data_IF_555518796308
#
_entry.id   IF_555518796308
#
_cell.length_a   1.000
_cell.length_b   1.000
_cell.length_c   1.000
_cell.angle_alpha   90.00
_cell.angle_beta   90.00
_cell.angle_gamma   90.00
#
_symmetry.space_group_name_H-M   'P 1'
#
loop_
_entity.id
_entity.type
_entity.pdbx_description
1 polymer ?
#
# COMPACT_ATOMS: atom_id res chain seq x y z
N UNK A 1 8.76 6.34 17.69
CA UNK A 1 8.46 5.87 16.11
C UNK A 1 9.51 6.51 15.15
N UNK A 2 10.32 7.28 15.11
CA UNK A 2 11.41 7.69 14.07
C UNK A 2 12.52 6.62 13.60
N UNK A 3 12.49 6.05 14.97
CA UNK A 3 13.71 4.86 15.12
C UNK A 3 13.53 3.22 14.21
N UNK A 4 12.51 3.30 14.36
CA UNK A 4 12.08 1.70 13.74
C UNK A 4 10.92 2.35 12.07
N UNK A 5 10.37 3.74 12.20
CA UNK A 5 9.53 3.96 11.11
C UNK A 5 10.08 5.18 10.29
N UNK A 6 10.43 5.20 9.57
CA UNK A 6 11.14 6.03 8.32
C UNK A 6 11.48 5.59 7.48
N UNK A 7 11.41 6.94 6.11
CA UNK A 7 11.83 6.17 4.97
C UNK A 7 13.33 5.85 4.90
N UNK A 8 13.53 5.33 4.21
CA UNK A 8 15.04 4.68 3.94
C UNK A 8 16.36 5.70 3.39
N UNK A 9 17.06 5.21 3.81
CA UNK A 9 18.37 5.68 3.37
C UNK A 9 19.01 5.34 2.13
N UNK A 10 19.55 6.43 1.24
CA UNK A 10 20.25 5.85 0.05
C UNK A 10 20.51 4.42 -0.37
N UNK A 11 21.46 3.95 0.99
CA UNK A 11 21.87 2.54 1.02
C UNK A 11 20.93 1.65 1.08
N UNK A 12 19.75 1.58 2.33
CA UNK A 12 18.70 0.76 1.81
C UNK A 12 17.80 0.80 0.90
N UNK A 13 17.88 2.31 0.24
CA UNK A 13 16.62 2.03 -0.82
C UNK A 13 17.35 1.53 -1.88
N UNK A 14 18.40 1.68 -2.30
CA UNK A 14 19.33 0.93 -3.15
C UNK A 14 19.11 -0.67 -3.40
N UNK A 15 19.10 -0.84 -1.73
CA UNK A 15 18.69 -2.67 -1.72
C UNK A 15 17.20 -2.76 -2.11
N UNK A 16 16.39 -2.15 -1.42
CA UNK A 16 14.79 -2.23 -1.79
C UNK A 16 14.47 -1.79 -3.25
N UNK A 17 15.45 -1.29 -4.01
CA UNK A 17 14.68 -1.29 -5.08
C UNK A 17 15.46 -2.79 -5.70
N UNK A 18 16.55 -3.23 -5.87
CA UNK A 18 17.48 -4.18 -6.27
C UNK A 18 16.32 -5.51 -5.94
N UNK A 19 16.10 -5.80 -4.68
CA UNK A 19 14.90 -6.86 -4.14
C UNK A 19 13.92 -6.52 -4.65
N UNK A 20 12.48 -5.70 -5.04
CA UNK A 20 11.71 -5.29 -5.66
C UNK A 20 11.94 -5.73 -7.70
N UNK A 21 13.15 -4.97 -7.95
CA UNK A 21 13.06 -5.38 -9.09
C UNK A 21 13.73 -6.82 -9.43
N UNK A 22 14.28 -7.70 -9.11
CA UNK A 22 14.48 -8.93 -8.31
C UNK A 22 13.45 -9.98 -8.72
N UNK A 23 12.11 -10.03 -8.03
CA UNK A 23 10.71 -10.10 -7.49
C UNK A 23 9.95 -9.83 -9.42
N UNK A 24 9.97 -8.32 -8.95
CA UNK A 24 9.10 -8.15 -10.23
C UNK A 24 9.42 -7.98 -11.76
N UNK A 25 10.49 -7.32 -11.92
CA UNK A 25 11.66 -6.67 -13.29
C UNK A 25 10.99 -5.86 -13.44
N UNK A 26 10.17 -5.14 -12.32
CA UNK A 26 10.05 -3.53 -12.39
C UNK A 26 11.03 -2.52 -11.77
N UNK A 27 12.10 -1.88 -12.56
CA UNK A 27 12.96 -1.07 -12.06
C UNK A 27 12.56 -0.10 -11.35
N UNK A 28 13.30 0.12 -10.40
CA UNK A 28 13.43 1.77 -9.56
C UNK A 28 12.43 1.42 -8.51
N UNK A 29 11.72 0.45 -8.03
CA UNK A 29 10.72 0.38 -7.05
C UNK A 29 11.26 0.52 -5.52
N UNK A 30 10.58 1.62 -4.78
CA UNK A 30 10.96 1.73 -3.44
C UNK A 30 10.22 1.61 -2.37
N UNK A 31 8.84 1.39 -2.76
CA UNK A 31 8.05 0.38 -1.90
C UNK A 31 6.56 -0.08 -2.78
N UNK A 32 6.16 -0.76 -1.84
CA UNK A 32 4.63 -1.55 -2.10
C UNK A 32 3.76 -0.60 -0.95
N UNK A 33 2.86 0.36 -1.83
CA UNK A 33 1.76 1.09 -0.88
C UNK A 33 0.67 0.89 -0.38
N UNK A 34 -0.03 0.61 0.54
CA UNK A 34 -1.69 0.33 0.91
C UNK A 34 -2.11 0.91 1.88
N UNK A 35 -3.86 0.90 1.84
CA UNK A 35 -4.42 1.83 2.62
C UNK A 35 -5.21 0.50 3.36
N UNK A 36 -5.56 0.13 4.85
CA UNK A 36 -6.18 -0.63 5.18
C UNK A 36 -7.29 0.09 6.18
N UNK A 37 -8.21 -0.33 6.26
CA UNK A 37 -9.55 0.13 7.53
C UNK A 37 -9.61 -0.64 8.69
N UNK A 38 -9.36 0.31 9.80
CA UNK A 38 -9.08 0.12 11.22
C UNK A 38 -10.70 -0.13 11.87
N UNK A 39 -11.85 -1.01 11.88
CA UNK A 39 -12.99 -0.91 12.80
C UNK A 39 -13.28 0.29 13.88
N UNK A 40 -13.74 1.02 13.94
CA UNK A 40 -14.11 1.78 15.01
C UNK A 40 -15.66 1.88 15.32
N UNK A 41 -15.66 2.45 16.48
CA UNK A 41 -17.20 2.67 17.27
C UNK A 41 -17.84 3.79 16.74
N UNK A 42 -19.01 3.95 16.18
CA UNK A 42 -19.33 5.12 15.49
C UNK A 42 -19.41 6.47 16.47
N UNK A 43 -17.95 7.15 15.84
CA UNK A 43 -17.89 8.84 16.79
C UNK A 43 -19.31 9.79 16.68
N UNK A 44 -19.39 10.16 17.90
CA UNK A 44 -20.38 11.67 18.30
C UNK A 44 -20.83 12.24 16.90
N UNK A 45 -19.65 12.98 16.61
CA UNK A 45 -19.46 13.97 15.73
C UNK A 45 -18.95 13.59 14.43
N UNK A 46 -19.41 14.00 13.43
CA UNK A 46 -19.28 13.55 11.90
C UNK A 46 -19.74 11.81 11.87
N UNK A 47 -20.37 11.72 11.91
CA UNK A 47 -20.70 9.79 11.70
C UNK A 47 -19.98 9.91 10.65
N UNK A 48 -21.04 10.03 9.06
CA UNK A 48 -21.03 9.89 7.84
C UNK A 48 -19.78 10.10 7.35
N UNK A 49 -18.67 10.46 7.87
CA UNK A 49 -17.22 10.95 7.36
C UNK A 49 -16.47 9.29 7.41
N UNK A 50 -16.89 8.72 8.93
CA UNK A 50 -16.50 7.66 9.29
C UNK A 50 -16.96 6.50 8.32
N UNK A 51 -18.20 6.38 7.91
CA UNK A 51 -19.30 5.22 7.46
C UNK A 51 -18.52 4.62 6.27
N UNK A 52 -17.98 3.04 6.32
CA UNK A 52 -17.72 2.50 5.39
C UNK A 52 -18.51 1.86 4.94
N UNK A 53 -18.64 2.24 3.77
CA UNK A 53 -19.96 1.83 2.54
C UNK A 53 -19.53 0.46 2.25
N UNK A 54 -18.53 -0.07 1.97
CA UNK A 54 -18.05 -1.33 0.75
C UNK A 54 -18.30 -2.36 2.36
N UNK A 55 -17.27 -1.54 3.36
CA UNK A 55 -17.86 -3.02 4.46
C UNK A 55 -18.64 -2.99 4.85
N UNK A 56 -19.74 -2.16 5.14
CA UNK A 56 -21.34 -1.86 5.60
C UNK A 56 -22.09 -3.08 4.67
N UNK A 57 -21.86 -3.09 3.18
CA UNK A 57 -22.38 -3.94 1.95
C UNK A 57 -21.60 -5.61 2.07
N UNK A 58 -20.97 -5.55 2.41
CA UNK A 58 -19.93 -6.78 2.66
C UNK A 58 -20.10 -7.88 3.94
N UNK A 59 -20.42 -6.86 4.61
CA UNK A 59 -20.85 -7.61 6.13
C UNK A 59 -22.54 -7.66 6.01
N UNK A 60 -23.08 -6.94 5.61
CA UNK A 60 -24.62 -6.96 5.67
C UNK A 60 -24.81 -5.83 6.89
N UNK A 61 -23.67 -5.37 7.46
CA UNK A 61 -23.52 -4.83 9.22
C UNK A 61 -22.97 -2.96 9.04
N UNK A 62 -23.65 -2.03 9.67
CA UNK A 62 -23.11 -1.38 9.24
C UNK A 62 -21.76 -0.78 9.91
N UNK A 63 -20.91 -0.70 9.50
CA UNK A 63 -19.34 -0.13 9.30
C UNK A 63 -18.86 1.06 9.67
N UNK A 64 -18.09 1.56 10.90
CA UNK A 64 -17.23 2.68 10.21
C UNK A 64 -16.11 2.17 11.14
N UNK A 65 -15.01 2.87 10.14
CA UNK A 65 -13.50 2.57 9.89
C UNK A 65 -12.48 3.65 9.77
N UNK A 66 -11.39 4.41 10.55
CA UNK A 66 -10.18 4.64 9.91
C UNK A 66 -9.37 4.36 9.07
N UNK A 67 -8.52 4.96 8.50
CA UNK A 67 -7.74 3.98 7.60
C UNK A 67 -6.75 4.13 8.02
N UNK A 68 -5.58 3.51 7.62
CA UNK A 68 -4.07 3.30 7.83
C UNK A 68 -3.67 2.99 6.49
N UNK A 69 -3.16 3.74 5.88
CA UNK A 69 -2.33 3.80 5.03
C UNK A 69 -0.42 3.87 5.08
N UNK A 70 0.43 3.02 4.23
CA UNK A 70 1.46 2.65 4.64
C UNK A 70 2.19 2.14 3.16
N UNK A 71 3.60 2.21 3.90
CA UNK A 71 4.42 1.88 2.47
C UNK A 71 5.51 0.70 3.41
N UNK A 72 5.46 -0.51 2.79
CA UNK A 72 6.62 -1.13 2.92
C UNK A 72 7.69 -2.04 1.82
N UNK A 73 8.67 -1.91 2.56
CA UNK A 73 9.96 -2.86 1.89
C UNK A 73 9.82 -4.03 1.55
N UNK A 74 10.54 -5.23 0.62
CA UNK A 74 10.14 -6.36 0.46
C UNK A 74 9.99 -7.50 1.34
N UNK A 75 10.43 -6.71 2.75
CA UNK A 75 10.42 -7.73 4.15
C UNK A 75 8.98 -7.50 4.74
N UNK A 76 8.12 -6.60 4.43
CA UNK A 76 7.19 -5.86 4.83
C UNK A 76 7.22 -5.11 6.19
N UNK A 77 8.88 -4.26 5.98
CA UNK A 77 8.70 -3.51 6.98
C UNK A 77 8.12 -1.96 6.70
N UNK A 78 7.24 -1.57 7.80
CA UNK A 78 6.42 -0.24 7.02
C UNK A 78 7.82 1.17 6.59
N UNK A 79 8.03 1.12 5.99
CA UNK A 79 8.95 2.76 5.68
C UNK A 79 8.10 4.31 5.95
N UNK A 80 6.76 3.97 5.62
CA UNK A 80 5.88 5.20 5.87
C UNK A 80 4.73 4.72 6.23
N UNK A 81 3.61 5.37 7.02
CA UNK A 81 2.22 5.28 7.62
C UNK A 81 1.57 6.98 7.60
N UNK A 82 0.56 7.01 7.25
CA UNK A 82 -0.43 7.72 7.69
C UNK A 82 -1.52 7.17 7.81
N UNK A 83 -2.09 7.89 9.04
CA UNK A 83 -3.05 6.96 10.43
C UNK A 83 -3.86 8.02 10.57
N UNK A 84 -5.30 7.38 9.71
CA UNK A 84 -6.63 8.38 11.23
C UNK A 84 -7.47 9.15 10.10
N UNK A 85 -7.12 9.05 9.05
CA UNK A 85 -8.19 9.60 8.10
C UNK A 85 -9.26 8.77 7.78
N UNK A 86 -10.69 9.98 7.77
CA UNK A 86 -11.87 8.52 7.99
C UNK A 86 -12.26 7.72 6.94
N UNK A 87 -13.08 6.60 7.39
CA UNK A 87 -13.00 5.73 6.38
C UNK A 87 -13.63 5.82 5.27
N UNK A 88 -14.36 6.48 4.98
CA UNK A 88 -15.49 7.11 4.34
C UNK A 88 -14.26 7.90 2.68
N UNK A 89 -13.35 8.50 3.44
CA UNK A 89 -12.10 8.57 2.32
C UNK A 89 -11.47 7.99 1.20
N UNK A 90 -11.30 8.25 0.42
CA UNK A 90 -10.68 7.89 -1.18
C UNK A 90 -9.29 7.35 -0.97
N UNK A 91 -8.39 6.59 -1.15
CA UNK A 91 -7.04 6.49 -1.18
C UNK A 91 -6.01 7.60 -1.70
N UNK A 92 -6.55 8.31 -2.52
CA UNK A 92 -6.29 9.27 -3.73
C UNK A 92 -6.08 10.14 -2.21
N UNK A 93 -7.46 11.17 -1.86
CA UNK A 93 -7.51 11.88 -0.47
C UNK A 93 -6.32 11.96 0.35
N UNK A 94 -6.36 10.31 1.00
CA UNK A 94 -5.05 10.29 2.16
C UNK A 94 -4.15 10.13 1.36
N UNK A 95 -3.91 9.52 0.59
CA UNK A 95 -2.48 10.01 0.28
C UNK A 95 -1.72 11.66 -0.29
N UNK A 96 -2.81 12.36 -1.03
CA UNK A 96 -2.76 13.97 -0.94
C UNK A 96 -2.20 14.61 0.52
N UNK A 97 -2.37 14.00 1.66
CA UNK A 97 -2.39 14.28 2.85
C UNK A 97 -1.40 13.55 3.72
N UNK A 98 -0.52 12.68 3.26
CA UNK A 98 0.38 11.87 4.05
C UNK A 98 1.97 12.13 3.76
N UNK A 99 2.31 11.93 4.64
CA UNK A 99 3.88 12.51 4.45
C UNK A 99 4.80 12.05 3.47
N UNK A 100 4.13 10.76 2.60
CA UNK A 100 4.76 10.17 1.46
C UNK A 100 4.43 11.71 0.15
N UNK A 101 3.39 12.35 -0.10
CA UNK A 101 3.05 12.85 -0.78
C UNK A 101 3.84 13.93 -0.75
N UNK A 102 3.96 14.72 0.76
CA UNK A 102 4.79 15.54 0.91
C UNK A 102 6.11 15.47 0.09
N UNK A 103 6.97 14.60 0.78
CA UNK A 103 7.92 13.82 0.51
C UNK A 103 8.18 14.02 -1.82
N UNK A 104 7.31 13.40 -2.55
CA UNK A 104 7.04 13.74 -3.28
C UNK A 104 7.40 15.29 -4.22
N UNK A 105 6.58 15.92 -3.29
CA UNK A 105 6.55 17.22 -3.75
C UNK A 105 7.87 18.22 -3.66
N UNK A 106 8.65 17.67 -2.79
CA UNK A 106 10.09 17.97 -2.42
C UNK A 106 11.00 17.84 -3.45
N UNK A 107 10.37 16.62 -4.12
CA UNK A 107 11.34 16.06 -5.00
C UNK A 107 12.40 14.99 -4.32
N UNK A 108 11.60 14.18 -3.18
CA UNK A 108 12.51 13.40 -2.69
C UNK A 108 12.35 11.74 -2.71
N UNK A 109 12.06 11.88 -4.03
CA UNK A 109 11.51 10.46 -4.75
C UNK A 109 11.39 10.75 -6.08
N UNK A 110 12.66 11.71 -6.64
CA UNK A 110 12.93 11.38 -7.88
C UNK A 110 13.46 10.06 -8.34
N UNK A 111 13.43 9.53 -8.80
CA UNK A 111 13.97 7.89 -10.12
C UNK A 111 13.66 7.00 -8.48
N UNK A 112 12.58 7.01 -7.68
CA UNK A 112 11.63 6.11 -7.26
C UNK A 112 10.01 5.53 -7.83
N UNK A 113 9.77 4.67 -7.92
CA UNK A 113 8.53 4.40 -7.78
C UNK A 113 8.02 3.78 -6.51
N UNK A 114 7.02 4.51 -6.16
CA UNK A 114 6.08 2.93 -5.27
C UNK A 114 4.97 2.62 -5.71
N UNK A 115 4.48 1.48 -5.46
CA UNK A 115 3.57 0.66 -6.48
C UNK A 115 2.04 0.43 -5.47
N UNK A 116 1.23 1.06 -5.89
CA UNK A 116 0.10 0.98 -5.39
C UNK A 116 -1.28 -0.13 -5.92
N UNK A 117 -2.55 -0.14 -5.19
CA UNK A 117 -3.29 -0.86 -6.40
C UNK A 117 -4.00 0.31 -7.27
N UNK A 118 -5.49 -0.37 -7.53
CA UNK A 118 -6.07 1.01 -8.39
C UNK A 118 -6.84 2.26 -7.90
N UNK A 119 -6.91 2.03 -6.76
CA UNK A 119 -7.32 3.06 -5.57
C UNK A 119 -6.93 4.29 -5.81
N UNK A 120 -5.26 4.24 -6.32
CA UNK A 120 -4.18 5.15 -5.92
C UNK A 120 -4.37 5.96 -7.72
N UNK A 121 -3.82 7.25 -7.88
CA UNK A 121 -3.58 7.90 -8.88
C UNK A 121 -2.14 7.31 -9.49
N UNK A 122 -2.50 7.37 -10.80
CA UNK A 122 -1.08 7.25 -11.93
C UNK A 122 0.10 8.33 -11.36
N UNK A 123 1.05 8.74 -11.14
CA UNK A 123 1.81 9.74 -10.98
C UNK A 123 3.22 9.41 -11.20
N UNK A 124 4.13 10.30 -11.19
CA UNK A 124 5.51 9.96 -11.76
C UNK A 124 6.09 8.89 -10.72
N UNK A 125 6.24 9.32 -9.55
CA UNK A 125 6.39 8.33 -8.57
C UNK A 125 5.58 7.51 -7.86
N UNK A 126 4.39 7.43 -8.49
CA UNK A 126 3.17 6.04 -7.94
C UNK A 126 2.85 5.54 -9.49
N UNK A 127 2.93 4.36 -9.54
CA UNK A 127 2.58 3.09 -10.71
C UNK A 127 1.72 2.41 -9.75
N UNK A 128 0.24 2.04 -10.59
CA UNK A 128 -0.68 1.23 -10.56
C UNK A 128 -1.21 0.82 -11.23
N UNK A 129 -1.68 -1.09 -11.55
CA UNK A 129 -2.45 -1.41 -12.28
C UNK A 129 -3.30 -0.48 -13.89
N UNK A 130 -3.19 -1.40 -14.52
CA UNK A 130 -4.01 -0.83 -15.52
C UNK A 130 -5.46 -1.41 -15.05
N UNK A 131 -6.41 -0.76 -15.26
CA UNK A 131 -8.10 -0.79 -15.18
C UNK A 131 -9.06 -0.74 -15.95
N UNK A 132 -8.39 -0.97 -17.33
CA UNK A 132 -9.38 -1.05 -18.53
C UNK A 132 -10.11 -2.39 -18.75
N UNK A 133 -11.01 -2.35 -19.48
CA UNK A 133 -11.75 -3.72 -19.49
C UNK A 133 -10.81 -5.12 -20.96
N UNK A 134 -10.50 -4.30 -21.47
CA UNK A 134 -9.72 -4.78 -22.55
C UNK A 134 -8.24 -4.80 -22.75
N UNK A 135 -7.30 -5.85 -21.73
CA UNK A 135 -6.01 -5.17 -21.67
C UNK A 135 -5.38 -6.00 -22.35
N UNK A 136 -4.13 -5.43 -23.11
CA UNK A 136 -3.27 -6.06 -23.90
C UNK A 136 -2.25 -6.81 -23.26
N UNK A 137 -1.74 -7.76 -23.72
CA UNK A 137 -0.57 -8.70 -23.42
C UNK A 137 0.41 -8.24 -22.77
N UNK A 138 1.13 -6.98 -23.01
CA UNK A 138 1.62 -6.22 -22.09
C UNK A 138 1.43 -6.06 -20.49
N UNK A 139 0.13 -4.98 -21.13
CA UNK A 139 -0.32 -4.71 -20.04
C UNK A 139 -0.71 -5.38 -18.64
N UNK A 140 -1.34 -6.73 -19.27
CA UNK A 140 -1.66 -8.16 -17.94
C UNK A 140 -0.31 -8.53 -17.39
N UNK A 141 0.85 -8.96 -18.61
CA UNK A 141 2.12 -8.99 -17.36
C UNK A 141 2.59 -7.78 -17.06
N UNK A 142 2.26 -6.66 -17.27
CA UNK A 142 2.96 -5.54 -16.01
C UNK A 142 1.60 -5.44 -15.23
N UNK A 143 0.57 -6.00 -14.91
CA UNK A 143 -0.27 -5.92 -14.15
C UNK A 143 -0.08 -7.08 -13.11
N UNK A 144 0.14 -8.05 -13.43
CA UNK A 144 0.96 -9.29 -13.16
C UNK A 144 2.13 -9.25 -12.12
N UNK A 145 3.15 -7.90 -12.60
CA UNK A 145 4.27 -7.97 -11.93
C UNK A 145 4.46 -6.78 -10.85
N UNK A 146 2.87 -5.83 -10.83
CA UNK A 146 2.52 -5.10 -9.64
C UNK A 146 2.16 -5.86 -8.91
N UNK A 147 1.18 -7.03 -9.12
CA UNK A 147 0.20 -7.69 -8.03
C UNK A 147 1.50 -8.15 -7.22
N UNK A 148 2.84 -8.80 -7.78
CA UNK A 148 3.63 -9.57 -6.92
C UNK A 148 3.91 -8.29 -5.96
N UNK A 149 4.06 -7.36 -6.31
CA UNK A 149 5.04 -6.38 -5.71
C UNK A 149 3.65 -5.96 -4.51
N UNK A 150 2.94 -5.50 -4.93
CA UNK A 150 1.73 -5.45 -3.79
C UNK A 150 1.23 -6.63 -2.73
N UNK A 151 1.18 -7.69 -3.29
CA UNK A 151 1.44 -8.85 -2.37
C UNK A 151 2.03 -8.27 -1.18
N UNK A 152 3.70 -7.64 -0.94
CA UNK A 152 4.58 -7.34 0.17
C UNK A 152 3.77 -6.77 1.29
N UNK A 153 2.89 -5.42 0.32
CA UNK A 153 1.85 -4.75 1.60
C UNK A 153 0.76 -5.34 1.80
N UNK A 154 0.39 -6.04 1.22
CA UNK A 154 -0.98 -7.61 1.37
C UNK A 154 -0.54 -8.11 2.66
N UNK A 155 0.33 -8.93 2.68
CA UNK A 155 1.11 -9.58 3.66
C UNK A 155 1.40 -8.61 5.05
N UNK A 156 1.97 -7.71 4.71
CA UNK A 156 2.60 -6.94 5.95
C UNK A 156 1.32 -6.88 6.88
N UNK A 157 0.45 -6.05 5.88
CA UNK A 157 -1.05 -5.67 6.63
C UNK A 157 -1.77 -6.72 7.29
N UNK A 158 -1.95 -7.89 6.24
CA UNK A 158 -2.22 -9.43 6.96
C UNK A 158 -1.48 -9.54 8.22
N UNK A 159 -0.12 -9.60 8.13
CA UNK A 159 0.86 -10.21 9.47
C UNK A 159 0.34 -8.71 10.69
N UNK A 160 0.03 -7.49 10.28
CA UNK A 160 -0.10 -6.77 11.24
C UNK A 160 -1.63 -6.97 12.07
N UNK A 161 -2.64 -6.87 11.12
CA UNK A 161 -3.93 -7.18 12.10
C UNK A 161 -3.61 -8.67 12.32
N UNK A 162 -2.61 -9.86 12.20
CA UNK A 162 -2.64 -10.92 12.83
C UNK A 162 -2.22 -10.79 13.90
N UNK A 163 -0.69 -10.53 14.32
CA UNK A 163 -0.17 -9.98 15.71
C UNK A 163 -0.90 -9.16 16.43
N UNK A 164 -1.75 -7.82 15.97
CA UNK A 164 -2.33 -6.89 16.73
C UNK A 164 -3.85 -7.11 16.91
N UNK A 165 -4.49 -8.51 17.62
CA UNK A 165 -6.21 -8.64 17.45
C UNK A 165 -7.00 -7.44 17.94
N UNK A 166 -6.45 -6.41 18.71
CA UNK A 166 -6.83 -5.20 18.95
C UNK A 166 -7.16 -4.51 17.78
N UNK A 167 -6.95 -4.88 16.45
CA UNK A 167 -7.02 -3.75 15.19
C UNK A 167 -7.90 -4.92 14.37
N UNK A 168 -8.23 -6.14 14.78
CA UNK A 168 -9.28 -6.58 13.72
C UNK A 168 -11.02 -6.41 14.27
N UNK A 169 -10.64 -6.05 15.84
CA UNK A 169 -12.14 -5.73 16.03
C UNK A 169 -12.36 -3.74 16.42
N UNK A 170 -14.06 -3.62 16.76
CA UNK A 170 -14.11 -1.69 16.90
C UNK A 170 -13.40 -2.06 18.06
N UNK A 171 -12.41 -0.84 18.03
CA UNK A 171 -11.85 -0.49 18.86
C UNK A 171 -12.32 0.49 19.91
N UNK A 172 -12.61 0.48 21.51
CA UNK A 172 -13.47 1.02 22.08
C UNK A 172 -11.86 2.20 22.86
N UNK A 173 -11.03 2.52 21.94
CA UNK A 173 -9.94 3.82 22.09
C UNK A 173 -10.85 4.65 21.90
N UNK A 174 -10.24 5.96 22.41
CA UNK A 174 -10.78 7.56 21.86
C UNK A 174 -10.51 7.83 20.56
N UNK A 175 -11.29 8.57 19.44
CA UNK A 175 -10.54 8.83 18.26
C UNK A 175 -9.33 9.13 18.21
N UNK A 176 -9.37 10.21 18.96
CA UNK A 176 -8.15 11.24 19.10
C UNK A 176 -6.89 10.28 19.59
N UNK A 177 -6.95 9.11 20.36
CA UNK A 177 -5.72 8.50 21.09
C UNK A 177 -5.66 6.87 19.87
N UNK A 178 -6.54 6.88 19.25
CA UNK A 178 -6.24 5.95 18.29
C UNK A 178 -5.54 5.67 17.11
N UNK A 179 -4.36 6.77 16.56
CA UNK A 179 -3.31 7.03 15.69
C UNK A 179 -2.41 6.88 16.78
N UNK A 180 -2.11 7.37 17.68
CA UNK A 180 -1.04 6.73 18.89
C UNK A 180 -0.94 5.08 18.92
N UNK A 181 -1.98 4.28 19.22
CA UNK A 181 -1.85 3.00 19.17
C UNK A 181 -1.58 2.31 18.06
N UNK A 182 -2.35 2.98 16.88
CA UNK A 182 -1.85 2.42 15.20
C UNK A 182 -0.37 2.25 15.17
N UNK A 183 0.31 3.77 15.27
CA UNK A 183 1.73 3.78 15.17
C UNK A 183 2.40 2.82 16.40
N UNK A 184 2.20 2.78 16.99
CA UNK A 184 2.29 1.92 17.86
C UNK A 184 2.32 0.44 17.64
N UNK A 185 1.27 -0.23 17.14
CA UNK A 185 1.23 -1.57 16.28
C UNK A 185 2.00 -1.62 15.29
N UNK A 186 2.06 -0.60 13.96
CA UNK A 186 3.20 -0.87 13.60
C UNK A 186 4.85 -0.77 13.51
N UNK A 187 5.32 0.31 14.51
CA UNK A 187 6.43 0.14 15.47
C UNK A 187 6.73 -1.41 15.97
N UNK A 188 5.82 -1.87 16.70
CA UNK A 188 6.07 -3.18 17.20
C UNK A 188 6.37 -4.25 15.82
N UNK A 189 5.35 -4.04 14.66
CA UNK A 189 5.70 -5.01 13.64
C UNK A 189 6.98 -4.62 13.34
N UNK A 190 7.36 -3.60 12.76
CA UNK A 190 8.58 -3.34 12.14
C UNK A 190 9.57 -4.36 12.82
N UNK A 191 9.48 -3.97 14.57
CA UNK A 191 10.50 -5.33 15.51
C UNK A 191 10.70 -6.16 15.30
N UNK A 192 9.91 -7.10 14.84
CA UNK A 192 9.13 -8.23 14.64
C UNK A 192 10.10 -8.59 13.49
N UNK A 193 9.36 -7.91 12.38
CA UNK A 193 9.67 -8.15 10.91
C UNK A 193 11.75 -7.99 10.74
N UNK A 194 12.12 -6.74 11.61
CA UNK A 194 13.44 -6.53 11.90
C UNK A 194 13.81 -7.96 12.32
N UNK A 195 13.84 -8.14 13.25
CA UNK A 195 14.63 -9.27 14.02
C UNK A 195 14.05 -10.75 13.31
N UNK A 196 13.31 -11.18 12.41
CA UNK A 196 12.80 -12.08 11.45
C UNK A 196 12.35 -12.80 12.55
N UNK A 197 11.12 -12.41 13.71
CA UNK A 197 10.37 -13.09 14.81
C UNK A 197 9.53 -13.49 13.66
N UNK A 198 9.83 -15.46 13.70
CA UNK A 198 8.69 -15.78 13.43
C UNK A 198 7.40 -15.54 13.87
N UNK A 199 6.13 -15.29 12.56
CA UNK A 199 4.85 -15.15 12.39
C UNK A 199 4.12 -16.32 12.53
N UNK A 200 2.81 -16.70 13.52
CA UNK A 200 1.89 -17.83 13.34
C UNK A 200 1.10 -17.71 12.24
N UNK A 201 1.33 -19.01 11.51
CA UNK A 201 0.64 -18.60 9.87
C UNK A 201 -1.29 -18.84 10.49
N UNK A 202 -1.61 -19.60 11.63
CA UNK A 202 -2.79 -19.48 12.18
C UNK A 202 -3.45 -18.31 12.53
N UNK A 203 -2.48 -17.00 13.09
CA UNK A 203 -2.85 -15.48 13.02
C UNK A 203 -3.02 -15.04 11.73
N UNK A 204 -3.02 -15.25 10.47
CA UNK A 204 -3.12 -15.15 9.37
C UNK A 204 -4.47 -14.00 9.29
N UNK A 205 -4.28 -12.59 9.13
CA UNK A 205 -6.00 -12.51 9.02
C UNK A 205 -5.79 -11.99 6.87
N UNK A 206 -6.89 -12.36 6.66
CA UNK A 206 -7.82 -12.38 5.77
C UNK A 206 -7.89 -10.69 5.60
N UNK A 207 -7.15 -9.95 4.25
CA UNK A 207 -7.11 -8.43 4.44
C UNK A 207 -8.21 -8.34 3.01
N UNK A 208 -9.16 -7.24 2.94
CA UNK A 208 -10.08 -7.22 2.12
C UNK A 208 -9.62 -5.74 1.55
N UNK A 209 -9.58 -5.93 -0.13
CA UNK A 209 -10.15 -4.58 -0.96
C UNK A 209 -11.04 -3.52 -0.90
N UNK A 210 -11.00 -2.46 -0.47
CA UNK A 210 -11.81 -1.73 0.02
C UNK A 210 -11.43 -0.48 -1.47
N UNK A 211 -11.25 -1.04 -2.30
CA UNK A 211 -10.58 0.14 -3.38
C UNK A 211 -10.90 1.11 -3.97
N UNK A 212 -10.89 2.34 -3.59
CA UNK A 212 -11.93 3.66 -4.01
C UNK A 212 -11.68 3.80 -5.72
N UNK A 213 -12.27 3.63 -6.66
CA UNK A 213 -11.42 4.65 -7.84
C UNK A 213 -11.29 5.91 -7.86
N UNK A 214 -10.31 6.46 -8.32
CA UNK A 214 -9.83 7.88 -7.82
C UNK A 214 -10.49 8.30 -8.92
N UNK A 215 -11.38 10.01 -8.31
CA UNK A 215 -11.68 10.62 -9.05
C UNK A 215 -10.73 11.25 -10.71
N UNK A 216 -9.33 11.32 -10.13
CA UNK A 216 -8.90 11.30 -11.94
C UNK A 216 -7.89 10.79 -11.43
N UNK A 217 -7.73 9.09 -12.37
CA UNK A 217 -6.63 8.16 -11.89
C UNK A 217 -5.53 8.18 -12.71
N UNK A 218 -5.69 9.48 -13.67
CA UNK A 218 -4.28 9.61 -14.29
C UNK A 218 -3.62 11.07 -14.70
N UNK A 219 -2.98 11.23 -13.34
CA UNK A 219 -2.48 12.71 -13.09
C UNK A 219 -1.44 13.33 -13.84
N UNK A 220 -0.56 11.73 -14.73
CA UNK A 220 0.52 12.71 -15.33
C UNK A 220 0.55 11.80 -16.57
N UNK A 221 0.95 12.39 -17.63
CA UNK A 221 1.23 12.04 -19.09
C UNK A 221 2.32 11.18 -19.28
N UNK A 222 3.62 11.82 -18.35
CA UNK A 222 4.74 11.03 -18.55
C UNK A 222 4.98 10.08 -17.78
N UNK A 223 4.37 10.08 -16.88
CA UNK A 223 4.01 8.56 -15.74
C UNK A 223 3.12 7.34 -16.69
N UNK A 224 2.36 7.91 -17.53
CA UNK A 224 1.70 7.00 -18.68
C UNK A 224 2.57 6.46 -19.36
N UNK A 225 3.44 7.24 -20.26
CA UNK A 225 4.33 6.84 -20.82
C UNK A 225 5.49 5.98 -20.50
N UNK A 226 5.76 6.27 -19.15
CA UNK A 226 6.90 5.54 -18.14
C UNK A 226 6.37 4.19 -17.78
N UNK A 227 5.33 4.32 -17.69
CA UNK A 227 4.50 2.83 -17.32
C UNK A 227 4.63 2.04 -18.53
N UNK A 228 3.81 2.52 -19.51
CA UNK A 228 3.67 1.83 -20.74
C UNK A 228 5.08 1.07 -21.43
N UNK A 229 6.31 2.30 -21.23
CA UNK A 229 7.47 1.59 -21.40
C UNK A 229 8.07 0.91 -20.91
N UNK A 230 7.98 0.94 -19.38
CA UNK A 230 8.06 -0.70 -18.47
C UNK A 230 7.42 -1.74 -19.15
N UNK A 231 5.91 -1.69 -19.12
CA UNK A 231 5.25 -2.73 -19.77
C UNK A 231 5.50 -3.47 -20.76
N UNK A 232 6.17 -2.43 -21.77
CA UNK A 232 6.76 -2.96 -22.82
C UNK A 232 7.72 -3.95 -22.61
N UNK A 233 8.75 -3.15 -22.05
CA UNK A 233 9.85 -4.07 -21.71
C UNK A 233 9.88 -5.18 -20.89
N UNK A 234 9.01 -5.20 -19.84
CA UNK A 234 8.70 -6.57 -19.23
C UNK A 234 8.30 -7.51 -19.97
N UNK A 235 7.65 -7.74 -20.94
CA UNK A 235 7.52 -8.23 -22.20
C UNK A 235 8.54 -9.16 -22.54
N UNK A 236 9.48 -7.79 -23.24
CA UNK A 236 10.73 -8.82 -24.37
C UNK A 236 11.52 -9.42 -23.52
N UNK A 237 11.77 -9.03 -22.34
CA UNK A 237 12.83 -9.66 -21.78
C UNK A 237 12.30 -10.58 -20.76
N UNK A 238 11.33 -11.10 -20.60
CA UNK A 238 10.76 -12.20 -19.90
C UNK A 238 10.57 -13.68 -21.22
N UNK A 239 10.56 -13.09 -22.23
CA UNK A 239 10.69 -14.22 -23.78
C UNK A 239 12.31 -14.49 -24.13
N UNK A 240 13.06 -13.48 -23.53
CA UNK A 240 14.44 -13.94 -23.81
C UNK A 240 14.85 -14.75 -22.38
N UNK A 241 14.15 -15.23 -21.46
CA UNK A 241 14.80 -16.04 -20.62
C UNK A 241 13.91 -17.87 -21.02
N UNK A 242 12.99 -17.77 -21.78
CA UNK A 242 12.40 -19.09 -22.25
C UNK A 242 13.32 -19.56 -23.23
N UNK A 243 14.46 -19.70 -23.44
CA UNK A 243 15.44 -20.33 -24.17
C UNK A 243 14.84 -22.10 -23.80
N UNK A 244 14.16 -22.55 -24.82
CA UNK A 244 14.10 -24.13 -24.88
C UNK A 244 15.20 -24.63 -24.79
N UNK A 245 15.09 -25.18 -23.78
CA UNK A 245 15.92 -26.54 -23.40
C UNK A 245 15.12 -27.60 -22.99
#
# INVERSE_FOLDING_TARGET
MPKFLQWPDDSKLAKIKQEFESISGIPKVGGSIYTTHIPIIAPKSNVAAYFNKRHTERNQKTSYSITVQGVVDPAGVFTDVCIGWPGSMPDDQVLEKSALYERANLGLLNDVHIVGNSGFPLMDWLLVPYAVQNLTWTQHAFNEKVGEIQAAAKAAFARLKGRWSCLQKRTEVKLQELPVVLGACCVLHNICEMRKERFDPELNFEIFDDEMAPENGLRSATAIQSRDHIAHNLLHHGLAGTGFL
#
